data_IF_137489471196
#
_entry.id   IF_137489471196
#
_cell.length_a   1.000
_cell.length_b   1.000
_cell.length_c   1.000
_cell.angle_alpha   90.00
_cell.angle_beta   90.00
_cell.angle_gamma   90.00
#
_symmetry.space_group_name_H-M   'P 1'
#
loop_
_entity.id
_entity.type
_entity.pdbx_description
1 polymer ?
#
# COMPACT_ATOMS: atom_id res chain seq x y z
N UNK A 1 -22.16 -22.80 -61.98
CA UNK A 1 -21.70 -24.00 -60.95
C UNK A 1 -20.21 -24.47 -61.26
N UNK A 2 -19.05 -23.57 -60.74
CA UNK A 2 -17.82 -24.26 -60.50
C UNK A 2 -17.44 -25.29 -60.02
N UNK A 3 -16.72 -25.90 -60.61
CA UNK A 3 -16.31 -27.45 -60.40
C UNK A 3 -15.60 -27.33 -60.01
N UNK A 4 -14.90 -26.68 -58.02
CA UNK A 4 -13.80 -26.63 -58.15
C UNK A 4 -12.89 -27.81 -58.10
N UNK A 5 -11.79 -27.96 -58.11
CA UNK A 5 -11.37 -29.31 -58.10
C UNK A 5 -11.04 -29.34 -57.01
N UNK A 6 -10.89 -30.72 -56.31
CA UNK A 6 -10.91 -31.46 -54.91
C UNK A 6 -9.47 -31.30 -54.34
N UNK A 7 -8.26 -30.41 -55.20
CA UNK A 7 -7.03 -30.06 -55.04
C UNK A 7 -7.43 -28.57 -54.16
N UNK A 8 -8.19 -27.95 -54.29
CA UNK A 8 -8.62 -26.58 -54.00
C UNK A 8 -8.78 -26.79 -52.83
N UNK A 9 -9.64 -27.47 -52.47
CA UNK A 9 -10.50 -27.46 -51.25
C UNK A 9 -9.29 -28.48 -50.29
N UNK A 10 -8.91 -28.82 -50.36
CA UNK A 10 -7.15 -29.36 -49.38
C UNK A 10 -6.14 -28.09 -49.07
N UNK A 11 -6.02 -27.10 -50.14
CA UNK A 11 -5.65 -26.10 -49.85
C UNK A 11 -5.88 -25.21 -48.55
N UNK A 12 -7.35 -24.66 -49.32
CA UNK A 12 -8.19 -23.78 -48.23
C UNK A 12 -8.14 -24.40 -46.81
N UNK A 13 -8.54 -25.84 -46.70
CA UNK A 13 -8.44 -26.54 -45.57
C UNK A 13 -7.17 -26.09 -44.61
N UNK A 14 -6.23 -26.10 -45.44
CA UNK A 14 -4.80 -26.22 -44.83
C UNK A 14 -4.35 -24.78 -44.13
N UNK A 15 -4.75 -23.92 -44.97
CA UNK A 15 -4.56 -22.24 -44.80
C UNK A 15 -5.62 -21.78 -43.24
N UNK A 16 -6.58 -22.51 -43.24
CA UNK A 16 -7.96 -22.23 -42.05
C UNK A 16 -7.23 -22.60 -40.90
N UNK A 17 -6.74 -24.30 -40.90
CA UNK A 17 -6.07 -24.87 -40.22
C UNK A 17 -4.51 -24.37 -39.02
N UNK A 18 -3.60 -23.57 -40.49
CA UNK A 18 -2.95 -22.73 -40.13
C UNK A 18 -3.21 -21.39 -39.44
N UNK A 19 -3.78 -20.38 -39.57
CA UNK A 19 -4.15 -19.80 -38.85
C UNK A 19 -4.94 -19.47 -37.62
N UNK A 20 -5.81 -20.83 -37.49
CA UNK A 20 -6.22 -20.92 -35.87
C UNK A 20 -4.97 -21.08 -35.53
N UNK A 21 -4.25 -22.48 -35.73
CA UNK A 21 -2.52 -22.17 -34.76
C UNK A 21 -2.18 -21.04 -34.52
N UNK A 22 -1.90 -20.05 -35.18
CA UNK A 22 -1.07 -18.87 -35.41
C UNK A 22 -1.87 -18.53 -34.20
N UNK A 23 -3.43 -17.84 -33.90
CA UNK A 23 -4.49 -17.22 -33.11
C UNK A 23 -4.32 -18.25 -32.06
N UNK A 24 -4.05 -19.21 -31.75
CA UNK A 24 -4.00 -20.28 -30.48
C UNK A 24 -2.41 -19.97 -29.94
N UNK A 25 -1.53 -19.39 -30.83
CA UNK A 25 -0.41 -19.22 -30.63
C UNK A 25 0.18 -17.73 -29.59
N UNK A 26 -0.53 -16.71 -30.87
CA UNK A 26 -0.68 -15.33 -30.43
C UNK A 26 -1.39 -15.42 -28.51
N UNK A 27 -2.60 -16.16 -28.66
CA UNK A 27 -3.53 -15.93 -27.23
C UNK A 27 -2.43 -16.66 -25.88
N UNK A 28 -1.97 -17.44 -26.54
CA UNK A 28 -0.97 -17.93 -25.38
C UNK A 28 0.55 -17.10 -25.13
N UNK A 29 0.39 -16.34 -25.76
CA UNK A 29 2.15 -15.63 -25.57
C UNK A 29 1.45 -14.25 -24.65
N UNK A 30 0.45 -14.27 -24.73
CA UNK A 30 -0.27 -12.71 -23.92
C UNK A 30 -0.76 -12.68 -22.61
N UNK A 31 -0.67 -13.97 -21.70
CA UNK A 31 -0.69 -14.34 -20.67
C UNK A 31 0.08 -13.21 -19.44
N UNK A 32 -0.49 -12.29 -19.10
CA UNK A 32 0.25 -11.38 -18.20
C UNK A 32 0.99 -12.49 -17.16
N UNK A 33 2.57 -11.84 -16.71
CA UNK A 33 3.15 -12.54 -16.38
C UNK A 33 2.35 -12.24 -14.74
N UNK A 34 2.11 -13.35 -13.75
CA UNK A 34 1.60 -13.50 -12.65
C UNK A 34 2.71 -11.71 -11.60
N UNK A 35 1.90 -10.96 -11.76
CA UNK A 35 2.51 -10.57 -10.69
C UNK A 35 2.08 -10.48 -9.08
N UNK A 36 3.38 -11.20 -8.23
CA UNK A 36 3.41 -11.37 -6.86
C UNK A 36 2.55 -10.27 -6.30
N UNK A 37 1.45 -10.72 -5.92
CA UNK A 37 0.30 -10.13 -5.19
C UNK A 37 0.52 -10.39 -3.66
N UNK A 38 1.31 -9.32 -2.85
CA UNK A 38 1.77 -9.37 -1.66
C UNK A 38 0.52 -9.30 -0.56
N UNK A 39 -0.39 -10.11 -0.53
CA UNK A 39 -1.84 -10.16 1.11
C UNK A 39 -1.22 -9.79 2.02
N UNK A 40 -1.24 -8.73 2.46
CA UNK A 40 -1.12 -8.56 4.43
C UNK A 40 -2.30 -8.57 4.98
N UNK A 41 -2.59 -9.93 5.86
CA UNK A 41 -3.69 -9.85 6.60
C UNK A 41 -3.16 -9.30 8.13
N UNK A 42 -4.07 -8.15 8.10
CA UNK A 42 -4.46 -7.76 9.70
C UNK A 42 -5.46 -8.15 10.26
N UNK A 43 -5.52 -8.99 11.60
CA UNK A 43 -6.79 -8.82 12.33
C UNK A 43 -6.22 -8.41 13.60
N UNK A 44 -6.60 -6.78 14.46
CA UNK A 44 -7.23 -6.70 15.11
C UNK A 44 -7.90 -4.95 15.39
N UNK A 45 -9.20 -5.32 15.99
CA UNK A 45 -9.58 -4.12 16.08
C UNK A 45 -9.22 -3.06 16.70
N UNK A 46 -8.75 -1.67 16.49
CA UNK A 46 -8.30 -0.91 17.89
C UNK A 46 -9.51 -0.02 18.10
N UNK A 47 -9.75 0.57 19.58
CA UNK A 47 -10.86 1.23 20.43
C UNK A 47 -10.41 2.33 20.11
N UNK A 48 -11.47 3.39 20.01
CA UNK A 48 -12.18 4.71 19.42
C UNK A 48 -11.14 5.65 20.62
N UNK A 49 -10.61 6.50 20.15
CA UNK A 49 -9.96 7.15 20.94
C UNK A 49 -10.62 9.05 20.36
N UNK A 50 -10.89 9.61 21.36
CA UNK A 50 -11.35 11.12 21.06
C UNK A 50 -10.23 12.34 20.71
N UNK A 51 -10.89 13.85 19.71
CA UNK A 51 -10.00 14.86 19.89
C UNK A 51 -8.53 15.34 19.56
N UNK A 52 -8.52 14.78 18.23
CA UNK A 52 -8.10 16.07 17.15
C UNK A 52 -6.41 17.09 17.52
N UNK A 53 -5.84 17.34 18.13
CA UNK A 53 -4.56 17.26 17.97
C UNK A 53 -3.37 16.89 19.18
N UNK A 54 -3.90 16.41 20.84
CA UNK A 54 -3.01 15.88 21.45
C UNK A 54 -3.44 14.20 21.14
N UNK A 55 -4.67 13.92 20.76
CA UNK A 55 -5.04 12.72 20.25
C UNK A 55 -4.19 12.29 18.48
N UNK A 56 -3.79 13.39 18.17
CA UNK A 56 -3.12 13.12 16.95
C UNK A 56 -1.33 12.99 17.20
N UNK A 57 -0.78 13.69 18.15
CA UNK A 57 0.28 13.44 18.75
C UNK A 57 0.70 12.44 19.73
N UNK A 58 -0.60 11.98 20.22
CA UNK A 58 -0.44 10.62 21.08
C UNK A 58 -0.57 9.51 20.70
N UNK A 59 -1.49 9.86 18.96
CA UNK A 59 -1.29 8.46 18.25
C UNK A 59 -0.23 8.73 17.99
N UNK A 60 0.65 9.60 17.16
CA UNK A 60 2.09 9.16 16.64
C UNK A 60 2.98 8.33 17.91
N UNK A 61 2.70 8.88 18.95
CA UNK A 61 3.28 8.73 20.62
C UNK A 61 2.78 7.49 20.59
N UNK A 62 1.75 6.79 20.46
CA UNK A 62 1.43 5.78 20.75
C UNK A 62 1.78 4.49 19.97
N UNK A 63 1.57 5.36 18.74
CA UNK A 63 2.48 3.93 17.40
C UNK A 63 4.29 3.62 18.04
N UNK A 64 4.80 5.04 18.20
CA UNK A 64 6.28 4.75 18.50
C UNK A 64 6.06 4.42 20.13
N UNK A 65 5.02 4.11 21.01
CA UNK A 65 5.13 3.26 22.46
C UNK A 65 4.40 1.98 22.21
N UNK A 66 3.93 1.47 21.23
CA UNK A 66 3.72 0.65 21.09
C UNK A 66 4.38 -0.25 19.54
N UNK A 67 5.28 0.33 18.99
CA UNK A 67 6.38 -0.52 18.53
C UNK A 67 7.21 -0.81 20.06
N UNK A 68 7.13 -2.39 20.12
CA UNK A 68 7.76 -2.91 21.00
C UNK A 68 9.29 -2.53 21.07
N UNK A 69 9.46 -2.01 22.43
CA UNK A 69 11.23 -1.97 22.49
C UNK A 69 11.73 -2.74 21.83
N UNK A 70 12.89 -2.16 21.03
CA UNK A 70 13.87 -3.25 20.28
C UNK A 70 14.10 -4.51 20.82
N UNK A 71 14.11 -4.74 21.52
CA UNK A 71 14.21 -5.77 22.34
C UNK A 71 13.32 -7.17 22.14
N UNK A 72 11.92 -6.83 20.99
CA UNK A 72 10.94 -7.95 21.06
C UNK A 72 11.14 -8.31 19.78
N UNK A 73 12.20 -7.85 18.93
CA UNK A 73 12.19 -8.29 17.21
C UNK A 73 13.26 -9.18 17.39
N UNK A 74 13.90 -9.84 17.84
CA UNK A 74 15.47 -10.33 17.63
C UNK A 74 15.33 -11.70 18.52
N UNK A 75 14.50 -12.79 18.45
CA UNK A 75 14.48 -14.17 18.34
C UNK A 75 14.92 -14.78 17.66
N UNK A 76 15.23 -14.79 16.51
CA UNK A 76 16.15 -15.70 15.13
C UNK A 76 17.42 -15.87 16.11
N UNK A 77 17.65 -17.14 16.23
CA UNK A 77 18.68 -17.78 16.55
C UNK A 77 20.14 -17.59 15.29
N UNK A 78 20.68 -16.87 15.22
CA UNK A 78 21.91 -17.00 15.11
C UNK A 78 22.80 -17.62 15.89
N UNK A 79 23.46 -19.09 15.99
CA UNK A 79 24.27 -19.44 16.81
C UNK A 79 25.37 -19.69 16.21
N UNK A 80 26.14 -18.67 16.59
CA UNK A 80 27.97 -18.64 16.16
C UNK A 80 28.63 -18.15 17.38
N UNK A 81 28.92 -18.97 18.41
CA UNK A 81 30.30 -19.47 18.44
C UNK A 81 31.55 -18.31 19.30
N UNK A 82 31.93 -19.20 20.41
CA UNK A 82 32.70 -19.62 21.25
C UNK A 82 33.66 -17.35 21.18
N UNK A 83 34.53 -17.23 22.33
CA UNK A 83 35.16 -17.98 23.47
C UNK A 83 35.76 -17.02 24.53
N UNK A 84 35.75 -16.98 26.01
CA UNK A 84 36.21 -16.43 26.86
C UNK A 84 36.00 -15.22 27.01
N UNK A 85 36.00 -14.42 28.39
CA UNK A 85 37.06 -14.95 29.69
C UNK A 85 36.58 -14.52 31.03
N UNK A 86 36.95 -14.88 32.02
CA UNK A 86 35.93 -14.55 33.09
C UNK A 86 36.73 -13.67 34.09
N UNK A 87 35.86 -12.68 34.66
CA UNK A 87 36.24 -11.98 36.03
C UNK A 87 36.89 -10.58 35.87
N UNK A 88 36.03 -9.68 36.54
CA UNK A 88 36.01 -9.11 37.66
C UNK A 88 37.04 -8.44 38.10
N UNK A 89 37.18 -7.86 38.89
CA UNK A 89 36.55 -6.65 39.76
C UNK A 89 37.28 -5.35 39.85
N UNK A 90 36.19 -4.31 39.41
CA UNK A 90 36.87 -2.90 39.80
C UNK A 90 35.83 -1.85 40.12
N UNK A 91 35.02 -1.24 41.15
CA UNK A 91 34.53 -0.26 41.21
C UNK A 91 35.37 1.14 41.05
N UNK A 92 34.28 1.89 40.07
CA UNK A 92 34.64 3.57 40.48
C UNK A 92 32.79 3.95 39.55
N UNK A 93 32.68 5.08 40.75
CA UNK A 93 31.20 6.09 40.48
C UNK A 93 31.69 7.12 38.93
N UNK A 94 30.88 6.45 37.79
CA UNK A 94 30.96 7.03 36.68
C UNK A 94 29.64 7.48 36.51
N UNK A 95 29.52 9.23 36.10
CA UNK A 95 28.36 10.10 36.08
C UNK A 95 27.45 9.28 34.31
N UNK A 96 26.41 8.48 34.46
CA UNK A 96 25.93 8.16 33.37
C UNK A 96 25.36 9.02 32.66
N UNK A 97 26.21 9.43 31.99
CA UNK A 97 25.75 10.23 30.79
C UNK A 97 25.55 8.82 29.95
N UNK A 98 24.18 8.48 30.00
CA UNK A 98 23.87 7.71 29.14
C UNK A 98 23.99 8.14 27.65
N UNK A 99 25.00 8.36 26.91
CA UNK A 99 25.35 8.48 26.00
C UNK A 99 24.22 7.62 24.64
N UNK A 100 22.92 7.73 24.53
CA UNK A 100 22.60 7.29 23.83
C UNK A 100 22.57 7.59 22.36
N UNK A 101 24.18 6.40 21.80
CA UNK A 101 23.84 6.40 20.42
C UNK A 101 23.02 5.90 19.99
N UNK A 102 21.68 6.74 19.76
CA UNK A 102 20.40 6.21 19.09
C UNK A 102 21.53 6.77 16.98
N UNK A 103 22.11 5.37 16.59
CA UNK A 103 21.87 5.47 15.62
C UNK A 103 20.41 5.29 14.84
N UNK A 104 20.17 6.23 14.61
CA UNK A 104 18.76 7.03 13.54
C UNK A 104 18.60 5.89 12.72
N UNK A 105 18.13 4.36 12.91
CA UNK A 105 18.09 3.77 11.62
C UNK A 105 17.19 4.04 10.61
N UNK A 106 17.70 4.41 9.53
CA UNK A 106 17.16 5.08 8.37
C UNK A 106 15.67 3.95 7.91
N UNK A 107 14.74 4.51 8.28
CA UNK A 107 13.56 3.74 7.75
C UNK A 107 13.35 3.65 6.11
N UNK A 108 13.11 2.68 5.78
CA UNK A 108 13.79 2.28 4.36
C UNK A 108 12.46 2.76 3.28
N UNK A 109 12.57 2.78 2.14
CA UNK A 109 11.40 3.52 1.86
C UNK A 109 10.33 2.89 1.38
N UNK A 110 10.83 1.41 1.46
CA UNK A 110 9.35 0.57 1.30
C UNK A 110 8.49 0.50 2.33
N UNK A 111 9.29 0.66 3.61
CA UNK A 111 7.99 0.42 5.04
C UNK A 111 7.58 1.70 4.82
N UNK A 112 7.83 2.96 5.02
CA UNK A 112 7.38 4.45 4.79
C UNK A 112 6.47 4.25 3.16
N UNK A 113 6.54 3.80 2.40
CA UNK A 113 5.21 3.09 1.43
C UNK A 113 4.48 2.32 1.95
N UNK A 114 4.89 1.12 2.37
CA UNK A 114 3.69 0.51 3.62
C UNK A 114 2.83 0.97 4.77
N UNK A 115 3.67 1.65 5.61
CA UNK A 115 2.63 2.71 6.27
C UNK A 115 1.92 3.71 6.17
N UNK A 116 2.27 4.41 4.40
CA UNK A 116 1.11 5.11 4.02
C UNK A 116 0.31 4.46 3.60
N UNK A 117 -0.07 3.08 3.09
CA UNK A 117 -1.02 1.94 2.83
C UNK A 117 -1.81 1.39 3.53
N UNK A 118 -1.41 1.01 4.38
CA UNK A 118 -1.85 0.89 6.16
C UNK A 118 -2.79 1.94 7.02
N UNK A 119 -1.95 3.67 6.99
CA UNK A 119 -3.20 4.42 7.60
C UNK A 119 -4.15 4.38 6.04
N UNK A 120 -4.31 4.37 5.06
CA UNK A 120 -5.17 4.78 4.44
C UNK A 120 -6.11 3.27 4.18
N UNK A 121 -5.86 2.10 4.50
CA UNK A 121 -6.67 0.99 4.75
C UNK A 121 -7.10 1.44 6.43
N UNK A 122 -6.81 1.64 7.07
CA UNK A 122 -6.93 2.39 8.66
C UNK A 122 -8.29 3.02 8.27
N UNK A 123 -7.90 3.95 7.82
CA UNK A 123 -8.83 5.09 7.37
C UNK A 123 -10.39 4.59 7.03
N UNK A 124 -10.11 4.35 5.84
CA UNK A 124 -11.28 3.28 5.58
C UNK A 124 -12.15 2.03 6.19
N UNK A 125 -11.81 1.57 6.72
CA UNK A 125 -12.04 0.46 7.48
C UNK A 125 -12.46 0.85 8.79
N UNK A 126 -12.10 1.83 9.47
CA UNK A 126 -12.65 2.69 10.65
C UNK A 126 -13.21 3.81 10.71
N UNK A 127 -13.54 4.09 9.13
CA UNK A 127 -14.05 5.76 8.94
C UNK A 127 -13.76 6.74 9.72
N UNK A 128 -12.07 6.82 9.81
CA UNK A 128 -11.22 7.96 10.59
C UNK A 128 -10.80 8.68 9.42
N UNK A 129 -11.49 10.12 9.43
CA UNK A 129 -10.85 11.20 9.01
C UNK A 129 -9.23 11.68 9.25
N UNK A 130 -9.01 11.04 10.52
CA UNK A 130 -7.64 11.34 11.28
C UNK A 130 -6.94 10.74 10.66
N UNK A 131 -7.18 9.60 10.39
CA UNK A 131 -6.10 8.44 9.07
C UNK A 131 -6.12 8.84 7.75
N UNK A 132 -7.15 9.48 7.26
CA UNK A 132 -7.22 10.23 5.96
C UNK A 132 -6.46 11.49 5.66
N UNK A 133 -6.52 12.18 6.99
CA UNK A 133 -5.16 13.38 6.95
C UNK A 133 -4.10 12.85 6.70
N UNK A 134 -3.73 11.45 7.48
CA UNK A 134 -2.45 11.28 7.58
C UNK A 134 -1.74 10.79 6.44
N UNK A 135 -2.58 9.89 5.80
CA UNK A 135 -2.05 9.01 4.61
C UNK A 135 -2.17 9.58 3.44
N UNK A 136 -3.44 10.62 2.92
CA UNK A 136 -3.18 11.19 1.95
C UNK A 136 -2.57 12.39 1.32
N UNK A 137 -1.91 12.92 0.66
CA UNK A 137 -1.30 14.17 -0.07
C UNK A 137 -2.60 15.60 0.45
N UNK A 138 -2.17 16.57 1.01
CA UNK A 138 -2.89 17.85 1.60
C UNK A 138 -3.68 18.04 0.13
N UNK A 139 -3.54 17.98 -1.25
CA UNK A 139 -4.44 18.29 -2.42
C UNK A 139 -4.96 17.12 -2.46
N UNK A 140 -5.03 15.65 -2.39
CA UNK A 140 -5.77 14.48 -2.71
C UNK A 140 -6.84 14.71 -1.42
N UNK A 141 -6.46 14.81 -0.06
CA UNK A 141 -7.46 15.20 0.91
C UNK A 141 -8.30 16.33 0.64
N UNK A 142 -7.74 17.50 -0.05
CA UNK A 142 -8.74 18.44 -0.20
C UNK A 142 -9.61 18.71 -1.50
N UNK A 143 -9.31 17.50 -2.54
CA UNK A 143 -9.81 17.05 -3.79
C UNK A 143 -11.39 16.53 -3.45
N UNK A 144 -11.64 15.95 -1.93
CA UNK A 144 -12.57 14.88 -1.55
C UNK A 144 -13.52 16.12 -1.00
N UNK A 145 -13.70 17.32 -0.79
CA UNK A 145 -14.73 17.93 -0.44
C UNK A 145 -14.49 19.34 -1.78
N UNK A 146 -13.66 19.60 -2.24
CA UNK A 146 -13.52 20.51 -3.27
C UNK A 146 -13.48 21.70 -2.39
N UNK A 147 -14.36 22.83 -3.63
CA UNK A 147 -14.64 24.01 -3.07
C UNK A 147 -15.34 24.56 -1.80
N UNK A 148 -15.70 23.88 -1.02
CA UNK A 148 -16.67 23.83 -0.02
C UNK A 148 -15.92 24.85 1.27
N UNK A 149 -16.93 25.39 1.92
CA UNK A 149 -15.94 26.23 2.90
C UNK A 149 -16.84 25.24 4.65
N UNK A 150 -17.82 25.16 4.34
CA UNK A 150 -18.83 25.15 5.50
C UNK A 150 -18.14 23.44 6.23
N UNK A 151 -17.72 23.63 7.37
CA UNK A 151 -16.90 22.15 8.29
C UNK A 151 -18.27 21.34 8.22
N UNK A 152 -19.29 21.62 8.07
CA UNK A 152 -20.10 20.18 8.64
C UNK A 152 -20.52 19.45 7.15
N UNK A 153 -20.20 20.38 6.22
CA UNK A 153 -20.46 19.63 4.90
C UNK A 153 -19.35 19.27 4.47
N UNK A 154 -18.00 19.77 4.60
CA UNK A 154 -16.30 19.20 4.55
C UNK A 154 -16.71 17.41 4.65
N UNK A 155 -17.03 17.86 6.29
CA UNK A 155 -16.66 16.00 7.12
C UNK A 155 -17.86 15.14 6.31
N UNK A 156 -18.99 15.40 6.38
CA UNK A 156 -20.40 14.78 5.68
C UNK A 156 -19.79 14.41 4.59
N UNK A 157 -18.48 15.50 3.17
CA UNK A 157 -18.41 14.43 2.25
C UNK A 157 -16.90 13.39 2.77
N UNK A 158 -16.50 13.88 3.41
CA UNK A 158 -15.21 12.99 3.72
C UNK A 158 -15.88 11.17 4.60
N UNK A 159 -17.10 11.52 5.16
CA UNK A 159 -17.70 10.77 5.95
C UNK A 159 -18.25 9.88 4.61
N UNK A 160 -18.76 10.39 3.54
CA UNK A 160 -19.17 9.77 2.53
C UNK A 160 -18.21 9.17 1.57
N UNK A 161 -17.42 9.60 1.31
CA UNK A 161 -16.12 9.10 0.77
C UNK A 161 -15.76 8.05 1.37
N UNK A 162 -15.11 7.57 2.52
CA UNK A 162 -14.79 6.56 3.26
C UNK A 162 -15.71 5.51 3.22
N UNK A 163 -17.04 5.78 3.80
CA UNK A 163 -17.79 4.78 3.18
C UNK A 163 -18.25 4.57 1.77
N UNK A 164 -18.30 4.92 0.73
CA UNK A 164 -18.06 4.57 -0.16
C UNK A 164 -17.14 3.69 -0.49
N UNK A 165 -15.81 3.88 -0.44
CA UNK A 165 -14.39 3.08 -0.28
C UNK A 165 -14.55 1.78 0.63
N UNK A 166 -15.43 1.98 1.81
CA UNK A 166 -15.56 0.24 2.81
C UNK A 166 -17.02 0.02 2.20
N UNK A 167 -17.76 0.12 0.85
CA UNK A 167 -18.58 -0.66 0.90
C UNK A 167 -19.59 -0.70 1.47
N UNK A 168 -20.07 -0.18 2.63
CA UNK A 168 -20.83 -0.33 3.45
C UNK A 168 -20.79 -0.98 4.37
N UNK A 169 -19.22 -1.19 5.01
CA UNK A 169 -19.01 -2.16 5.51
C UNK A 169 -18.87 -3.72 5.40
N UNK A 170 -18.67 -3.86 3.82
CA UNK A 170 -18.54 -5.24 3.22
C UNK A 170 -17.06 -5.41 2.76
N UNK A 171 -16.19 -4.18 2.86
CA UNK A 171 -14.70 -4.61 2.00
C UNK A 171 -14.16 -5.82 3.50
N UNK A 172 -13.41 -6.47 2.34
CA UNK A 172 -12.64 -7.81 3.38
C UNK A 172 -11.62 -7.38 3.12
N UNK A 173 -11.23 -7.10 2.33
CA UNK A 173 -9.25 -6.60 2.03
C UNK A 173 -9.03 -5.61 1.20
N UNK A 174 -7.60 -5.21 1.30
CA UNK A 174 -7.18 -4.33 0.25
C UNK A 174 -5.96 -5.08 -0.13
N UNK A 175 -5.69 -5.17 -1.46
CA UNK A 175 -4.40 -5.18 -2.35
C UNK A 175 -3.63 -3.84 -2.80
N UNK A 176 -2.39 -3.98 -3.05
CA UNK A 176 -2.09 -2.80 -4.22
C UNK A 176 -1.21 -3.91 -5.46
N UNK A 177 -1.28 -3.37 -6.35
CA UNK A 177 -0.07 -3.39 -7.49
C UNK A 177 0.56 -2.04 -7.87
N UNK A 178 2.19 -2.26 -7.58
CA UNK A 178 2.87 -0.91 -8.40
C UNK A 178 3.19 -1.21 -9.65
N UNK A 179 3.45 -0.15 -10.76
CA UNK A 179 3.37 0.45 -12.03
C UNK A 179 4.93 0.12 -11.97
N UNK A 180 5.32 -0.99 -13.36
CA UNK A 180 6.83 -1.12 -13.88
C UNK A 180 7.05 -0.26 -14.68
N UNK A 181 8.35 -0.11 -15.00
CA UNK A 181 8.63 1.04 -15.93
C UNK A 181 8.69 0.34 -16.99
N UNK A 182 9.76 0.54 -18.05
CA UNK A 182 10.27 0.17 -19.75
C UNK A 182 11.79 -0.70 -18.80
N UNK A 183 12.12 -0.76 -17.82
CA UNK A 183 13.19 -1.26 -17.08
C UNK A 183 13.20 -2.49 -16.87
N UNK A 184 11.84 -2.54 -16.45
CA UNK A 184 11.69 -3.48 -15.19
C UNK A 184 11.65 -2.75 -13.53
N UNK A 185 12.03 -1.85 -13.66
CA UNK A 185 11.89 -1.16 -12.15
C UNK A 185 10.25 -0.74 -11.58
N UNK A 186 9.89 -1.30 -10.66
CA UNK A 186 8.92 -0.22 -9.68
C UNK A 186 8.62 1.15 -9.86
N UNK A 187 7.99 1.95 -9.98
CA UNK A 187 7.72 3.28 -9.89
C UNK A 187 6.66 3.16 -8.66
N UNK A 188 6.59 5.00 -8.35
CA UNK A 188 5.85 5.13 -6.96
C UNK A 188 4.63 4.95 -7.16
N UNK A 189 4.22 4.97 -8.80
CA UNK A 189 2.91 4.66 -9.71
C UNK A 189 2.08 3.26 -8.81
N UNK A 190 0.87 3.64 -9.01
CA UNK A 190 0.13 2.00 -8.68
C UNK A 190 -1.05 2.37 -8.47
N UNK A 191 -2.00 1.10 -8.25
CA UNK A 191 -3.65 0.66 -8.09
C UNK A 191 -3.61 0.00 -7.18
N UNK A 192 -4.42 0.65 -6.15
CA UNK A 192 -5.14 0.07 -4.85
C UNK A 192 -6.48 -0.82 -5.43
N UNK A 193 -6.78 -2.25 -5.09
CA UNK A 193 -7.58 -3.16 -5.41
C UNK A 193 -8.33 -3.66 -4.03
N UNK A 194 -9.39 -3.32 -3.72
CA UNK A 194 -10.60 -3.29 -2.58
C UNK A 194 -11.45 -4.16 -3.32
N UNK A 195 -11.29 -5.51 -2.26
CA UNK A 195 -12.04 -6.43 -2.65
C UNK A 195 -13.88 -6.55 -1.91
N UNK A 196 -14.72 -6.76 -2.20
CA UNK A 196 -15.84 -6.91 -1.18
C UNK A 196 -16.41 -8.62 -0.71
N UNK A 197 -17.28 -8.07 0.09
CA UNK A 197 -17.42 -10.02 0.35
C UNK A 197 -18.53 -10.02 -0.56
N UNK A 198 -19.29 -9.32 -1.85
CA UNK A 198 -19.74 -10.03 -3.01
C UNK A 198 -18.96 -10.55 -4.15
N UNK A 199 -17.63 -10.55 -3.91
CA UNK A 199 -16.77 -10.65 -4.52
C UNK A 199 -16.18 -9.51 -5.74
N UNK A 200 -17.10 -8.42 -6.05
CA UNK A 200 -16.77 -7.43 -6.38
C UNK A 200 -15.71 -6.57 -6.15
N UNK A 201 -15.10 -5.79 -7.17
CA UNK A 201 -13.47 -5.16 -6.78
C UNK A 201 -13.62 -3.51 -7.56
N UNK A 202 -12.90 -2.81 -6.61
CA UNK A 202 -12.76 -1.30 -7.03
C UNK A 202 -11.42 -1.13 -6.93
N UNK A 203 -10.94 -0.67 -8.24
CA UNK A 203 -9.49 0.20 -8.82
C UNK A 203 -9.44 1.47 -8.05
N UNK A 204 -8.31 1.83 -7.47
CA UNK A 204 -8.19 2.75 -7.14
C UNK A 204 -7.07 3.34 -7.46
N UNK A 205 -6.57 4.15 -8.50
CA UNK A 205 -4.97 4.55 -9.20
C UNK A 205 -4.64 5.14 -8.38
N UNK A 206 -3.13 5.72 -7.79
CA UNK A 206 -2.78 6.17 -6.71
C UNK A 206 -1.19 6.66 -7.32
N UNK A 207 -0.18 7.19 -6.56
CA UNK A 207 1.15 7.74 -6.58
C UNK A 207 1.91 7.83 -5.17
N UNK A 208 2.79 7.43 -4.96
CA UNK A 208 3.65 7.39 -3.92
C UNK A 208 4.14 9.06 -3.32
N UNK A 209 3.89 10.22 -2.88
CA UNK A 209 4.86 11.40 -2.85
C UNK A 209 5.66 11.36 -1.45
N UNK A 210 6.75 11.88 -1.24
CA UNK A 210 7.36 11.63 -0.43
C UNK A 210 7.68 13.29 -0.04
N UNK A 211 7.56 13.85 1.43
CA UNK A 211 7.70 14.76 1.86
C UNK A 211 8.35 15.37 3.09
N UNK A 212 8.90 16.33 3.24
CA UNK A 212 9.90 16.97 4.09
C UNK A 212 11.39 17.07 3.90
N UNK A 213 12.13 16.99 4.73
CA UNK A 213 13.47 17.32 4.24
C UNK A 213 14.05 16.45 5.11
N UNK A 214 15.75 16.19 5.18
CA UNK A 214 16.73 14.90 6.36
C UNK A 214 15.76 13.67 5.97
N UNK A 215 15.59 13.42 7.71
CA UNK A 215 15.59 12.41 8.14
C UNK A 215 13.63 12.70 8.45
N UNK A 216 13.63 13.74 7.81
CA UNK A 216 12.35 14.08 8.82
C UNK A 216 11.08 13.93 7.34
N UNK A 217 11.39 12.55 6.49
CA UNK A 217 10.66 12.32 5.43
C UNK A 217 9.39 11.24 5.75
N UNK A 218 7.97 11.68 5.25
CA UNK A 218 7.01 11.30 5.25
C UNK A 218 6.52 11.07 3.81
N UNK A 219 5.97 9.94 3.52
CA UNK A 219 5.21 9.21 2.29
C UNK A 219 3.56 9.22 2.50
N UNK A 220 3.11 9.77 2.10
CA UNK A 220 2.11 9.89 1.43
C UNK A 220 1.21 9.12 0.05
N UNK A 221 0.09 9.26 -0.21
CA UNK A 221 -1.09 8.47 -1.11
C UNK A 221 -1.71 9.97 -2.01
N UNK A 222 -1.42 10.17 -3.36
CA UNK A 222 -1.84 10.79 -3.77
C UNK A 222 -2.81 10.27 -4.75
N UNK A 223 -4.37 10.65 -4.70
CA UNK A 223 -5.74 9.92 -5.74
C UNK A 223 -5.80 11.12 -7.03
N UNK A 224 -5.13 12.09 -7.22
CA UNK A 224 -5.21 13.09 -8.13
C UNK A 224 -6.02 12.44 -9.35
N UNK A 225 -4.98 11.23 -9.93
CA UNK A 225 -5.43 10.40 -11.33
C UNK A 225 -7.13 9.99 -11.00
N UNK A 226 -7.24 9.61 -9.51
CA UNK A 226 -8.51 8.98 -9.15
C UNK A 226 -9.63 9.97 -9.38
N UNK A 227 -9.47 10.52 -8.79
CA UNK A 227 -10.77 11.95 -9.20
C UNK A 227 -10.94 12.59 -10.22
N UNK A 228 -9.73 12.98 -11.22
CA UNK A 228 -9.72 12.79 -12.57
C UNK A 228 -10.69 12.21 -13.43
N UNK A 229 -10.87 10.70 -13.11
CA UNK A 229 -11.32 9.69 -13.92
C UNK A 229 -12.47 9.87 -13.56
N UNK A 230 -13.13 10.36 -12.01
CA UNK A 230 -14.34 10.51 -11.43
C UNK A 230 -15.00 11.39 -12.13
N UNK A 231 -14.50 12.55 -12.96
CA UNK A 231 -15.32 14.21 -12.92
C UNK A 231 -15.43 13.64 -14.41
N UNK A 232 -14.87 12.47 -15.42
CA UNK A 232 -15.18 12.43 -17.25
C UNK A 232 -16.67 11.37 -17.36
#
# INVERSE_FOLDING_TARGET
>A
MTKLSMKHWFIISGCVVMTFLLVIWFLGSSAPKETEVKTVKIEEPLEEIENTVEATQKANDFVLSKVPDSDVFLKFHLSSSEDGDEGHEGHEENELEHSFNHEHEQVSMEDRQLSALEMFYGAITTESSTYLTTALTPESFQEIWGEEMDFEIREKKIAAFLKELNGAGTLTSMDYKLNVDKFDHTTDNGTIIFMYADKSTTEVPFSFVTMGEGDHKITQIDLSEFFSLRSN
#
